data_IF_891618975152
#
_entry.id   IF_891618975152
#
_cell.length_a   1.000
_cell.length_b   1.000
_cell.length_c   1.000
_cell.angle_alpha   90.00
_cell.angle_beta   90.00
_cell.angle_gamma   90.00
#
_symmetry.space_group_name_H-M   'P 1'
#
loop_
_entity.id
_entity.type
_entity.pdbx_description
1 polymer ?
#
# COMPACT_ATOMS: atom_id res chain seq x y z
N UNK A 1 -7.20 7.13 23.29
CA UNK A 1 -6.37 6.22 22.69
C UNK A 1 -5.17 7.03 23.28
N UNK A 2 -4.37 6.17 24.10
CA UNK A 2 -3.27 6.38 24.57
C UNK A 2 -2.23 5.50 23.87
N UNK A 3 -0.82 6.84 23.67
CA UNK A 3 0.67 6.09 23.48
C UNK A 3 0.85 4.72 24.04
N UNK A 4 1.57 4.06 23.57
CA UNK A 4 2.18 2.57 24.55
C UNK A 4 3.47 2.95 24.86
N UNK A 5 4.06 3.49 24.08
CA UNK A 5 5.28 4.23 24.27
C UNK A 5 5.68 5.48 24.78
N UNK A 6 4.90 6.16 24.93
CA UNK A 6 4.78 7.90 25.79
C UNK A 6 4.08 8.28 26.89
N UNK A 7 3.16 7.03 26.84
CA UNK A 7 1.73 6.71 28.03
C UNK A 7 0.91 8.31 27.26
N UNK A 8 0.98 9.21 26.40
CA UNK A 8 0.24 10.70 26.17
C UNK A 8 -0.90 10.21 25.50
N UNK A 9 -2.02 11.10 25.76
CA UNK A 9 -3.13 11.36 24.37
C UNK A 9 -2.63 11.19 23.01
N UNK A 10 -3.40 10.64 22.29
CA UNK A 10 -2.79 10.73 20.72
C UNK A 10 -3.33 11.75 20.25
N UNK A 11 -3.08 12.46 19.38
CA UNK A 11 -3.82 13.48 18.84
C UNK A 11 -4.33 12.95 17.12
N UNK A 12 -5.79 13.93 16.69
CA UNK A 12 -5.83 13.53 15.85
C UNK A 12 -5.63 14.82 14.79
N UNK A 13 -4.93 14.48 13.45
CA UNK A 13 -3.97 14.95 12.42
C UNK A 13 -4.41 14.41 10.79
N UNK A 14 -4.55 15.47 10.16
CA UNK A 14 -4.74 15.08 8.93
C UNK A 14 -3.15 14.80 8.56
N UNK A 15 -3.59 13.80 8.22
CA UNK A 15 -2.07 12.51 7.40
C UNK A 15 -2.49 12.47 5.87
N UNK A 16 -1.95 12.79 4.85
CA UNK A 16 -2.06 12.43 3.37
C UNK A 16 -3.60 12.28 2.97
N UNK A 17 -4.37 13.34 3.68
CA UNK A 17 -5.91 13.49 3.64
C UNK A 17 -6.55 12.54 3.89
N UNK A 18 -6.12 11.70 5.07
CA UNK A 18 -6.72 10.93 5.86
C UNK A 18 -6.76 11.42 7.42
N UNK A 19 -7.40 11.47 8.14
CA UNK A 19 -7.55 11.87 9.67
C UNK A 19 -7.08 10.29 10.61
N UNK A 20 -6.09 11.07 11.15
CA UNK A 20 -5.40 9.60 11.92
C UNK A 20 -4.77 10.07 13.15
N UNK A 21 -4.45 8.82 14.10
CA UNK A 21 -3.69 9.37 15.52
C UNK A 21 -2.72 9.67 15.59
N UNK A 22 -2.17 10.38 15.97
CA UNK A 22 -0.90 10.75 16.32
C UNK A 22 -0.26 10.92 17.49
N UNK A 23 0.96 10.43 18.15
CA UNK A 23 1.61 10.48 19.08
C UNK A 23 2.24 11.74 19.00
N UNK A 24 2.11 13.30 20.02
CA UNK A 24 2.67 14.25 20.00
C UNK A 24 4.23 14.29 20.36
N UNK A 25 4.46 12.97 20.73
CA UNK A 25 6.34 12.91 21.50
C UNK A 25 6.90 12.11 20.48
N UNK A 26 6.28 10.75 20.20
CA UNK A 26 7.50 9.82 19.31
C UNK A 26 7.20 10.03 17.79
N UNK A 27 5.56 10.59 17.53
CA UNK A 27 5.21 10.34 16.33
C UNK A 27 4.74 9.69 15.35
N UNK A 28 4.96 8.37 16.48
CA UNK A 28 3.86 6.91 16.35
C UNK A 28 2.75 7.47 15.74
N UNK A 29 2.13 6.70 14.83
CA UNK A 29 0.57 6.32 14.02
C UNK A 29 0.05 5.59 14.24
N UNK A 30 -0.98 5.31 14.89
CA UNK A 30 -2.25 4.32 14.87
C UNK A 30 -3.56 4.85 13.32
N UNK A 31 -3.35 3.76 12.20
CA UNK A 31 -4.31 3.69 11.34
C UNK A 31 -5.32 2.74 11.75
N UNK A 32 -6.45 3.34 11.41
CA UNK A 32 -7.85 2.66 11.39
C UNK A 32 -7.87 1.59 10.41
N UNK A 33 -9.08 0.23 10.05
CA UNK A 33 -8.99 -0.37 8.97
C UNK A 33 -9.08 0.85 7.60
N UNK A 34 -8.08 -0.49 6.80
CA UNK A 34 -8.53 0.64 5.66
C UNK A 34 -7.63 1.99 5.11
N UNK A 35 -7.35 2.72 6.43
CA UNK A 35 -6.54 4.44 6.18
C UNK A 35 -5.35 4.18 6.47
N UNK A 36 -4.24 2.89 6.52
CA UNK A 36 -3.10 2.89 5.35
C UNK A 36 -2.85 2.66 4.12
N UNK A 37 -3.95 2.02 4.01
CA UNK A 37 -4.18 1.92 2.12
C UNK A 37 -3.88 3.34 1.54
N UNK A 38 -5.19 3.87 2.14
CA UNK A 38 -5.45 5.34 1.53
C UNK A 38 -4.48 5.77 1.88
N UNK A 39 -3.69 5.89 2.68
CA UNK A 39 -2.47 7.09 2.84
C UNK A 39 -1.57 6.94 1.75
N UNK A 40 -1.66 5.36 1.75
CA UNK A 40 -0.56 4.91 0.44
C UNK A 40 -0.48 5.87 -1.47
N UNK A 41 -2.12 5.26 -1.06
CA UNK A 41 -2.85 5.61 -2.12
C UNK A 41 -2.85 7.06 -2.90
N UNK A 42 -2.88 8.19 -1.54
CA UNK A 42 -2.75 9.40 -1.37
C UNK A 42 -1.79 10.10 -1.84
N UNK A 43 0.14 9.25 -1.32
CA UNK A 43 0.95 9.46 -1.32
C UNK A 43 1.65 9.23 -2.93
N UNK A 44 1.40 8.42 -3.65
CA UNK A 44 1.83 8.16 -5.07
C UNK A 44 0.91 7.48 -5.47
N UNK A 45 -0.13 7.99 -6.63
CA UNK A 45 -0.45 7.33 -7.50
C UNK A 45 -0.89 6.24 -8.27
N UNK A 46 0.81 6.49 -8.54
CA UNK A 46 1.82 4.68 -9.28
C UNK A 46 1.59 3.85 -8.68
N UNK A 47 1.51 3.79 -6.94
CA UNK A 47 1.86 2.22 -6.02
C UNK A 47 0.56 2.18 -5.61
N UNK A 48 -1.02 2.90 -6.04
CA UNK A 48 -2.27 2.47 -5.73
C UNK A 48 -2.21 0.72 -5.90
N UNK A 49 -2.27 0.13 -7.25
CA UNK A 49 -2.27 -0.88 -7.73
C UNK A 49 -1.66 -1.84 -6.38
N UNK A 50 -0.77 -1.42 -5.99
CA UNK A 50 -0.20 -2.47 -5.23
C UNK A 50 -1.13 -2.80 -4.02
N UNK A 51 -1.07 -4.16 -3.73
CA UNK A 51 -1.95 -4.79 -2.68
C UNK A 51 -0.85 -4.17 -1.15
N UNK A 52 -1.18 -3.58 -0.57
CA UNK A 52 -1.06 -3.02 0.76
C UNK A 52 -1.32 -3.24 1.94
N UNK A 53 -2.43 -4.51 2.42
CA UNK A 53 -2.96 -5.04 3.18
C UNK A 53 -2.49 -6.29 4.09
N UNK A 54 -2.23 -5.94 5.56
CA UNK A 54 -1.76 -6.18 6.60
C UNK A 54 -2.68 -7.34 7.43
N UNK A 55 -3.83 -7.20 6.36
CA UNK A 55 -4.67 -8.63 6.98
C UNK A 55 -5.12 -9.36 5.81
N UNK A 56 -4.49 -9.53 4.94
CA UNK A 56 -4.88 -10.08 3.70
C UNK A 56 -4.37 -11.55 3.82
N UNK A 57 -5.31 -12.19 3.65
CA UNK A 57 -5.07 -13.83 3.71
C UNK A 57 -3.78 -14.36 2.39
N UNK A 58 -3.54 -13.38 1.51
CA UNK A 58 -2.31 -14.05 1.14
C UNK A 58 -1.35 -14.41 1.43
N UNK A 59 -0.50 -15.54 1.79
CA UNK A 59 0.43 -15.42 2.85
C UNK A 59 2.46 -15.11 2.37
N UNK A 60 1.88 -14.27 1.60
CA UNK A 60 3.49 -14.20 0.48
C UNK A 60 4.14 -12.79 1.14
N UNK A 61 3.48 -11.49 1.27
CA UNK A 61 4.41 -10.24 1.42
C UNK A 61 4.49 -9.62 3.62
N UNK A 62 3.86 -10.17 4.23
CA UNK A 62 4.24 -10.62 5.66
C UNK A 62 4.46 -11.22 6.03
N UNK A 63 5.52 -10.92 7.24
CA UNK A 63 5.72 -12.43 7.83
C UNK A 63 5.86 -12.03 9.10
N UNK A 64 5.37 -13.45 10.24
CA UNK A 64 4.92 -12.44 11.69
C UNK A 64 6.18 -12.58 12.18
N UNK A 65 6.45 -11.61 13.06
CA UNK A 65 8.28 -12.00 13.87
C UNK A 65 7.61 -12.62 15.25
N UNK A 66 8.23 -13.15 15.66
CA UNK A 66 8.30 -14.25 16.69
C UNK A 66 8.57 -13.09 18.16
N UNK A 67 8.83 -11.99 18.21
CA UNK A 67 8.34 -11.15 19.23
C UNK A 67 6.93 -10.52 19.05
N UNK A 68 6.41 -10.64 20.19
CA UNK A 68 4.98 -10.08 20.25
C UNK A 68 4.57 -8.76 20.25
N UNK A 69 3.86 -7.80 19.51
CA UNK A 69 3.66 -6.61 19.19
C UNK A 69 3.47 -5.99 20.66
N UNK A 70 3.21 -4.69 20.44
CA UNK A 70 3.00 -3.42 21.32
C UNK A 70 1.73 -3.87 21.86
N UNK A 71 1.05 -2.95 22.63
CA UNK A 71 -0.20 -2.77 23.10
C UNK A 71 -1.51 -1.69 22.19
N UNK A 72 -2.45 -2.67 21.75
CA UNK A 72 -3.38 -2.00 21.02
C UNK A 72 -3.79 0.08 21.57
N UNK A 73 -3.28 0.74 21.20
CA UNK A 73 -4.06 1.99 21.73
C UNK A 73 -5.94 2.46 21.50
N UNK A 74 -6.18 1.31 21.08
CA UNK A 74 -7.53 1.55 20.40
C UNK A 74 -8.52 0.24 21.40
N UNK A 75 -7.74 -0.86 21.84
CA UNK A 75 -8.89 -1.76 22.54
C UNK A 75 -8.00 -2.80 23.14
N UNK A 76 -6.61 -2.18 23.41
CA UNK A 76 -5.36 -2.67 24.53
C UNK A 76 -5.17 -4.49 24.46
N UNK A 77 -5.70 -4.55 23.16
CA UNK A 77 -5.47 -6.15 22.92
C UNK A 77 -3.89 -6.19 22.50
N UNK A 78 -3.36 -7.35 22.86
CA UNK A 78 -1.54 -7.26 22.62
C UNK A 78 -1.72 -7.50 20.57
N UNK A 79 -0.64 -6.71 20.01
CA UNK A 79 -0.79 -6.88 18.83
C UNK A 79 0.39 -7.98 18.00
N UNK A 80 0.13 -8.04 17.03
CA UNK A 80 1.12 -8.69 16.08
C UNK A 80 1.85 -8.01 15.68
N UNK A 81 3.37 -8.47 15.57
CA UNK A 81 4.25 -7.71 14.75
C UNK A 81 4.25 -8.20 13.86
N UNK A 82 4.87 -7.65 12.88
CA UNK A 82 5.09 -8.08 11.00
C UNK A 82 5.94 -7.12 10.77
N UNK A 83 6.54 -8.42 9.85
CA UNK A 83 8.04 -7.38 9.21
C UNK A 83 7.19 -7.59 7.35
N UNK A 84 7.29 -6.17 6.65
CA UNK A 84 6.82 -6.06 5.10
C UNK A 84 8.29 -6.57 4.72
N UNK A 85 7.76 -7.52 3.95
CA UNK A 85 8.47 -8.31 2.67
C UNK A 85 10.22 -7.87 3.15
N UNK A 86 11.54 -7.65 1.99
CA UNK A 86 12.61 -7.10 2.63
C UNK A 86 12.65 -5.99 2.88
N UNK A 87 11.68 -5.06 3.18
CA UNK A 87 12.05 -3.52 3.29
C UNK A 87 12.54 -3.19 4.73
N UNK A 88 12.84 -3.98 5.70
CA UNK A 88 13.26 -4.03 6.73
C UNK A 88 12.34 -2.93 7.55
N UNK A 89 10.73 -2.88 7.34
CA UNK A 89 9.80 -2.40 7.60
C UNK A 89 9.23 -3.10 8.71
N UNK A 90 8.79 -2.92 10.21
CA UNK A 90 8.61 -3.64 10.89
C UNK A 90 7.09 -2.88 11.53
N UNK A 91 5.75 -3.58 11.16
CA UNK A 91 4.42 -3.02 11.85
C UNK A 91 4.14 -3.65 12.59
N UNK A 92 3.23 -3.08 13.84
CA UNK A 92 2.07 -3.92 14.35
C UNK A 92 0.83 -3.21 13.84
N UNK A 93 0.20 -5.13 13.96
CA UNK A 93 -1.43 -4.68 13.79
C UNK A 93 -1.81 -5.73 14.70
N UNK A 94 -3.36 -4.93 14.90
CA UNK A 94 -4.33 -4.87 15.91
C UNK A 94 -5.41 -6.38 15.38
N UNK A 95 -5.22 -7.64 15.82
CA UNK A 95 -6.04 -8.61 15.33
C UNK A 95 -7.88 -8.13 15.40
N UNK A 96 -7.88 -7.29 16.65
CA UNK A 96 -9.54 -7.33 16.76
C UNK A 96 -9.89 -6.03 16.82
N UNK A 97 -9.50 -4.91 16.25
CA UNK A 97 -9.78 -3.64 15.72
C UNK A 97 -9.52 -3.30 14.40
N UNK A 98 -8.60 -4.12 13.76
CA UNK A 98 -8.22 -4.13 12.58
C UNK A 98 -7.22 -3.25 12.03
N UNK A 99 -6.87 -2.51 13.21
CA UNK A 99 -5.83 -1.20 12.96
C UNK A 99 -4.54 -1.43 12.75
N UNK A 100 -3.68 -0.66 12.53
CA UNK A 100 -2.09 -1.00 12.40
C UNK A 100 -1.88 0.41 13.19
N UNK A 101 -0.45 0.12 14.01
CA UNK A 101 0.56 1.29 14.24
C UNK A 101 1.93 1.67 13.30
N UNK A 102 2.22 2.47 13.01
CA UNK A 102 3.42 2.66 12.51
C UNK A 102 4.80 3.51 13.79
N UNK A 103 5.67 3.26 13.57
CA UNK A 103 6.67 4.21 14.16
C UNK A 103 6.92 5.70 13.09
N UNK A 104 7.55 6.52 13.78
CA UNK A 104 7.87 7.37 13.01
C UNK A 104 8.95 6.96 12.11
N UNK A 105 8.85 7.65 10.59
CA UNK A 105 9.70 7.02 9.40
C UNK A 105 9.34 6.02 8.69
N UNK A 106 8.64 4.92 9.35
CA UNK A 106 8.03 3.74 9.03
C UNK A 106 6.97 3.66 7.39
N UNK A 107 6.50 4.80 7.47
CA UNK A 107 5.44 4.49 6.65
C UNK A 107 6.56 5.52 5.40
N UNK A 108 7.18 6.57 5.47
CA UNK A 108 8.15 6.74 4.06
C UNK A 108 8.66 5.68 3.80
N UNK A 109 9.61 4.88 4.87
CA UNK A 109 10.09 3.62 4.01
C UNK A 109 9.17 2.41 3.36
N UNK A 110 8.04 2.34 3.50
CA UNK A 110 6.79 1.48 3.08
C UNK A 110 7.12 2.24 1.50
N UNK A 111 6.20 3.54 1.71
CA UNK A 111 6.50 4.50 0.45
C UNK A 111 7.85 4.21 -0.53
N UNK A 112 8.77 4.44 -0.34
CA UNK A 112 10.48 4.46 -0.93
C UNK A 112 10.34 2.75 -1.46
N UNK A 113 10.17 1.85 -0.35
CA UNK A 113 10.39 0.41 -0.73
C UNK A 113 9.28 0.10 -2.02
N UNK A 114 7.99 0.14 -2.49
CA UNK A 114 7.17 0.44 -3.39
C UNK A 114 7.38 0.80 -4.30
N UNK A 115 7.86 2.41 -4.06
CA UNK A 115 8.81 2.95 -5.60
C UNK A 115 9.95 2.17 -6.11
N UNK A 116 10.81 1.76 -5.59
CA UNK A 116 11.69 0.76 -5.71
C UNK A 116 11.27 -0.42 -6.73
N UNK A 117 10.31 -1.05 -5.95
CA UNK A 117 9.90 -1.94 -6.32
C UNK A 117 8.86 -1.75 -7.92
N UNK A 118 8.45 -0.91 -8.00
CA UNK A 118 7.65 -0.73 -9.26
C UNK A 118 9.29 -0.32 -10.36
N UNK A 119 9.79 0.72 -9.86
CA UNK A 119 11.48 1.01 -10.68
C UNK A 119 11.86 0.08 -11.57
N UNK A 120 12.37 -1.60 -10.43
CA UNK A 120 12.58 -2.43 -10.68
C UNK A 120 11.92 -3.62 -11.49
N UNK A 121 11.22 -3.28 -11.99
CA UNK A 121 9.79 -4.45 -12.95
C UNK A 121 10.30 -4.32 -13.98
N UNK A 122 10.04 -5.52 -14.40
CA UNK A 122 10.54 -5.32 -16.24
C UNK A 122 8.82 -5.10 -17.14
N UNK A 123 9.31 -5.15 -18.69
CA UNK A 123 8.07 -5.19 -19.09
C UNK A 123 7.17 -6.27 -18.72
N UNK A 124 7.74 -8.00 -18.49
CA UNK A 124 6.95 -9.12 -18.93
C UNK A 124 6.30 -9.24 -17.37
N UNK A 125 6.79 -8.40 -16.32
CA UNK A 125 6.14 -8.58 -15.36
C UNK A 125 4.80 -7.80 -15.06
N UNK A 126 5.11 -6.11 -15.73
CA UNK A 126 3.84 -5.37 -15.89
C UNK A 126 2.58 -6.25 -16.43
N UNK A 127 2.74 -6.74 -18.35
CA UNK A 127 2.04 -7.72 -18.25
C UNK A 127 1.25 -8.69 -17.84
N UNK A 128 1.87 -9.27 -16.83
CA UNK A 128 1.04 -10.56 -16.02
C UNK A 128 0.67 -9.79 -14.73
N UNK A 129 1.48 -8.41 -14.39
CA UNK A 129 0.03 -7.88 -13.39
C UNK A 129 -0.66 -7.10 -14.08
N UNK A 130 -1.04 -6.39 -15.26
CA UNK A 130 -1.79 -6.08 -16.15
C UNK A 130 -3.08 -6.88 -16.47
N UNK A 131 -2.89 -8.35 -16.68
CA UNK A 131 -3.75 -9.32 -16.66
C UNK A 131 -4.52 -9.34 -15.51
N UNK A 132 -4.11 -9.48 -13.96
CA UNK A 132 -4.04 -9.60 -12.64
C UNK A 132 -5.50 -8.85 -12.66
N UNK A 133 -5.08 -7.64 -13.08
CA UNK A 133 -5.90 -6.30 -12.41
C UNK A 133 -6.69 -5.93 -13.07
N UNK A 134 -6.59 -6.61 -14.41
CA UNK A 134 -8.07 -6.79 -15.34
C UNK A 134 -8.72 -7.83 -14.95
N UNK A 135 -8.65 -8.84 -14.12
CA UNK A 135 -9.73 -9.51 -13.24
C UNK A 135 -10.37 -9.40 -12.02
N UNK A 136 -9.13 -8.51 -11.64
CA UNK A 136 -9.87 -8.01 -10.14
C UNK A 136 -10.87 -7.13 -10.70
N UNK A 137 -11.04 -6.12 -11.46
CA UNK A 137 -12.18 -5.74 -12.00
C UNK A 137 -13.63 -5.99 -11.81
N UNK A 138 -13.61 -7.21 -12.02
CA UNK A 138 -14.75 -8.28 -11.89
C UNK A 138 -14.86 -9.31 -10.09
N UNK A 139 -13.12 -9.74 -10.02
CA UNK A 139 -13.43 -10.44 -8.69
C UNK A 139 -12.85 -9.82 -7.46
N UNK A 140 -12.21 -8.29 -7.66
CA UNK A 140 -11.72 -8.05 -6.74
C UNK A 140 -11.91 -7.27 -5.54
N UNK A 141 -11.68 -7.16 -4.17
CA UNK A 141 -12.54 -6.85 -2.90
C UNK A 141 -12.67 -6.07 -2.78
N UNK A 142 -12.39 -4.75 -4.29
CA UNK A 142 -12.40 -3.39 -4.08
C UNK A 142 -13.84 -2.78 -4.49
N UNK A 143 -14.08 -1.67 -4.46
CA UNK A 143 -15.60 -1.41 -5.63
C UNK A 143 -14.28 -1.03 -6.99
N UNK A 144 -15.80 -1.61 -7.71
CA UNK A 144 -15.19 -1.83 -9.36
C UNK A 144 -14.36 -0.42 -9.74
N UNK A 145 -14.93 1.10 -9.63
CA UNK A 145 -13.87 2.17 -10.26
C UNK A 145 -12.54 1.91 -9.39
N UNK A 146 -12.63 1.51 -7.93
CA UNK A 146 -11.45 1.30 -7.94
C UNK A 146 -10.51 0.60 -8.29
N UNK A 147 -11.10 -0.70 -8.73
CA UNK A 147 -10.02 -1.64 -9.49
C UNK A 147 -9.79 -1.57 -10.85
N UNK A 148 -10.92 -0.78 -11.71
CA UNK A 148 -10.47 0.07 -13.13
C UNK A 148 -9.48 0.47 -12.48
N UNK A 149 -9.27 1.82 -12.00
CA UNK A 149 -7.98 2.81 -11.55
C UNK A 149 -6.45 2.37 -11.26
N UNK A 150 -7.04 0.92 -10.40
CA UNK A 150 -5.58 0.30 -10.58
C UNK A 150 -5.22 -0.27 -11.60
N UNK A 151 -5.94 -1.03 -12.66
CA UNK A 151 -5.71 -1.06 -13.67
C UNK A 151 -5.22 -0.36 -14.79
N UNK A 152 -5.58 0.65 -14.81
CA UNK A 152 -5.21 1.88 -15.40
C UNK A 152 -3.97 2.50 -15.34
N UNK A 153 -3.49 2.42 -13.89
CA UNK A 153 -2.00 2.39 -13.19
C UNK A 153 -1.20 1.50 -13.92
N UNK A 154 -1.20 0.52 -13.67
CA UNK A 154 -0.63 -0.98 -14.17
C UNK A 154 -0.27 -0.64 -15.55
N UNK A 155 -0.89 -0.01 -16.68
CA UNK A 155 -1.18 -0.41 -17.95
C UNK A 155 -0.22 1.15 -18.54
N UNK A 156 -0.49 2.17 -17.26
CA UNK A 156 0.62 3.26 -18.02
C UNK A 156 2.00 3.08 -17.28
N UNK A 157 2.44 2.38 -16.27
CA UNK A 157 3.91 2.03 -16.30
C UNK A 157 4.03 0.67 -16.85
N UNK A 158 3.49 0.34 -17.42
CA UNK A 158 3.72 -0.84 -19.05
C UNK A 158 3.99 0.17 -19.73
N UNK A 159 3.24 0.87 -20.49
CA UNK A 159 3.83 1.63 -21.39
C UNK A 159 4.92 2.60 -21.38
N UNK A 160 5.36 3.23 -20.20
CA UNK A 160 6.29 3.98 -19.89
C UNK A 160 7.42 2.71 -19.62
N UNK A 161 7.47 2.12 -19.14
CA UNK A 161 8.81 0.85 -19.00
C UNK A 161 9.27 0.15 -20.11
N UNK A 162 7.90 -0.07 -21.31
CA UNK A 162 7.92 -0.72 -22.54
C UNK A 162 8.51 0.28 -23.43
N UNK A 163 8.41 1.75 -23.19
CA UNK A 163 9.19 2.66 -24.33
C UNK A 163 10.32 2.98 -23.80
N UNK A 164 11.06 2.51 -22.47
CA UNK A 164 12.64 2.05 -22.20
C UNK A 164 12.83 1.06 -22.51
N UNK A 165 12.64 0.45 -22.47
CA UNK A 165 13.28 -1.17 -22.29
C UNK A 165 12.71 -1.91 -23.77
N UNK A 166 11.95 -1.29 -25.04
CA UNK A 166 11.46 -1.48 -25.92
C UNK A 166 11.09 -0.61 -26.77
N UNK A 167 11.98 0.24 -27.57
CA UNK A 167 11.38 1.68 -28.81
C UNK A 167 10.03 0.71 -29.57
N UNK A 168 10.06 -0.45 -29.89
CA UNK A 168 9.21 -0.66 -30.83
C UNK A 168 7.88 -1.59 -30.27
N UNK A 169 7.85 -1.74 -28.88
CA UNK A 169 6.53 -1.93 -28.30
C UNK A 169 5.71 -0.90 -27.73
N UNK A 170 6.52 0.56 -27.42
CA UNK A 170 5.75 1.42 -27.47
C UNK A 170 4.89 2.11 -28.45
N UNK A 171 5.15 1.55 -29.96
CA UNK A 171 4.32 1.70 -31.15
C UNK A 171 3.23 0.90 -30.98
N UNK A 172 3.16 -0.20 -30.36
CA UNK A 172 1.81 -1.30 -30.34
C UNK A 172 1.14 -0.63 -29.32
N UNK A 173 1.63 0.13 -27.76
CA UNK A 173 0.49 0.40 -27.07
C UNK A 173 -0.10 2.22 -27.60
N UNK A 174 0.80 2.49 -28.43
CA UNK A 174 0.12 3.45 -28.59
C UNK A 174 -1.19 3.72 -29.74
N UNK A 175 -1.00 2.07 -30.55
CA UNK A 175 -2.32 1.98 -31.26
C UNK A 175 -3.81 1.69 -30.43
N UNK A 176 -3.48 1.09 -29.88
CA UNK A 176 -4.82 1.16 -28.27
C UNK A 176 -5.32 2.12 -28.08
N UNK A 177 -4.52 2.94 -27.89
CA UNK A 177 -5.12 4.57 -27.35
C UNK A 177 -5.53 5.20 -28.71
N UNK A 178 -5.56 4.72 -29.44
CA UNK A 178 -6.15 5.39 -31.07
C UNK A 178 -7.82 4.47 -30.84
N UNK A 179 -7.89 3.83 -30.34
CA UNK A 179 -9.43 2.71 -30.46
C UNK A 179 -9.84 3.20 -29.10
N UNK A 180 -9.88 3.44 -28.06
CA UNK A 180 -10.23 4.21 -27.12
C UNK A 180 -9.96 5.43 -26.59
N UNK A 181 -10.78 7.00 -27.31
CA UNK A 181 -10.08 8.13 -27.31
C UNK A 181 -10.46 8.84 -25.64
N UNK A 182 -11.56 7.98 -24.49
CA UNK A 182 -11.69 8.44 -23.82
C UNK A 182 -11.03 7.98 -22.07
N UNK A 183 -9.32 7.81 -22.73
CA UNK A 183 -8.70 7.22 -21.72
C UNK A 183 -7.75 8.17 -21.92
#
# INVERSE_FOLDING_TARGET
>A
MQCFQCNCALARIDFRGIMVDECPQCHGRWFDRGELRKAKDNTDEDLRWLDFDPFAQKAGHFRAVTEHGTQCPKCSQRMIRLTYKNSGVVIDKCARCEGVWLQVGEFKRIIAYLEDLIASESVGAYVVDSLKQFLDIVTGPEGRMTEVKDFLVVLKLLKLRAAVEHSKLAEATNKIYQYLPFL
#
